data_IF_343894458869
#
_entry.id   IF_343894458869
#
_cell.length_a   1.000
_cell.length_b   1.000
_cell.length_c   1.000
_cell.angle_alpha   90.00
_cell.angle_beta   90.00
_cell.angle_gamma   90.00
#
_symmetry.space_group_name_H-M   'P 1'
#
loop_
_entity.id
_entity.type
_entity.pdbx_description
1 polymer ?
#
# COMPACT_ATOMS: atom_id res chain seq x y z
N UNK A 1 -12.35 21.14 12.97
CA UNK A 1 -11.84 19.86 13.83
C UNK A 1 -10.20 19.89 13.39
N UNK A 2 -9.42 19.83 14.16
CA UNK A 2 -7.39 19.78 13.93
C UNK A 2 -7.60 18.00 13.27
N UNK A 3 -6.71 17.91 12.67
CA UNK A 3 -6.43 16.49 12.32
C UNK A 3 -5.61 15.85 13.92
N UNK A 4 -5.47 14.91 14.11
CA UNK A 4 -5.03 14.38 15.18
C UNK A 4 -3.02 14.18 14.58
N UNK A 5 -2.67 14.51 15.91
CA UNK A 5 -1.24 14.87 15.12
C UNK A 5 -0.24 13.59 15.37
N UNK A 6 -0.36 12.82 14.82
CA UNK A 6 0.19 11.02 14.64
C UNK A 6 1.58 11.05 15.05
N UNK A 7 2.26 11.97 13.86
CA UNK A 7 3.77 12.11 13.88
C UNK A 7 4.27 13.40 13.32
N UNK A 8 5.48 13.60 13.36
CA UNK A 8 5.41 14.79 12.53
C UNK A 8 5.96 14.93 11.01
N UNK A 9 5.13 16.17 10.61
CA UNK A 9 5.34 16.52 9.38
C UNK A 9 6.50 17.10 8.73
N UNK A 10 7.34 16.49 7.22
CA UNK A 10 7.60 17.45 6.74
C UNK A 10 6.92 19.06 6.24
N UNK A 11 7.59 20.13 6.31
CA UNK A 11 7.01 21.24 5.77
C UNK A 11 7.13 21.44 4.73
N UNK A 12 6.45 20.50 3.52
CA UNK A 12 6.03 20.31 2.47
C UNK A 12 4.64 20.50 1.79
N UNK A 13 3.60 21.29 0.96
CA UNK A 13 2.40 20.76 0.72
C UNK A 13 2.37 20.94 -0.59
N UNK A 14 2.61 19.01 -0.93
CA UNK A 14 2.34 18.83 -2.55
C UNK A 14 1.45 19.09 -3.09
N UNK A 15 1.73 20.11 -4.30
CA UNK A 15 0.46 19.87 -5.21
C UNK A 15 -0.15 19.96 -6.26
N UNK A 16 1.44 18.83 -7.00
CA UNK A 16 1.15 18.16 -8.24
C UNK A 16 2.52 17.43 -8.37
N UNK A 17 2.29 16.57 -9.01
CA UNK A 17 3.51 15.18 -9.33
C UNK A 17 3.49 14.63 -10.48
N UNK A 18 4.98 14.42 -11.27
CA UNK A 18 5.17 13.88 -12.28
C UNK A 18 6.56 13.29 -12.50
N UNK A 19 6.32 11.97 -12.77
CA UNK A 19 7.94 11.38 -13.45
C UNK A 19 7.91 11.23 -11.61
N UNK A 20 9.48 11.50 -11.59
CA UNK A 20 10.28 11.58 -10.45
C UNK A 20 10.18 13.19 -9.51
N UNK A 21 9.17 13.76 -10.02
CA UNK A 21 9.22 15.26 -9.68
C UNK A 21 7.99 15.27 -9.03
N UNK A 22 8.13 15.95 -7.61
CA UNK A 22 6.88 16.66 -6.79
C UNK A 22 7.15 18.28 -6.64
N UNK A 23 5.87 18.91 -6.65
CA UNK A 23 6.01 20.30 -6.63
C UNK A 23 5.32 20.78 -5.67
N UNK A 24 5.37 21.74 -4.86
CA UNK A 24 4.78 22.28 -3.65
C UNK A 24 3.70 23.36 -4.27
N UNK A 25 2.97 24.11 -3.49
CA UNK A 25 1.85 25.02 -3.73
C UNK A 25 2.83 26.09 -4.37
N UNK A 26 4.24 26.41 -3.63
CA UNK A 26 4.68 27.84 -3.71
C UNK A 26 5.35 27.30 -5.71
N UNK A 27 5.31 26.50 -5.79
CA UNK A 27 6.05 26.12 -7.34
C UNK A 27 7.60 25.40 -7.21
N UNK A 28 8.49 25.55 -5.96
CA UNK A 28 9.61 24.50 -5.39
C UNK A 28 9.52 22.99 -6.18
N UNK A 29 10.16 22.22 -6.80
CA UNK A 29 10.01 21.29 -7.65
C UNK A 29 11.88 20.41 -5.96
N UNK A 30 10.89 19.41 -6.43
CA UNK A 30 11.74 18.16 -5.18
C UNK A 30 11.88 17.17 -6.20
N UNK A 31 13.25 16.69 -6.07
CA UNK A 31 13.12 15.09 -6.59
C UNK A 31 12.51 14.08 -5.45
N UNK A 32 11.95 13.20 -6.05
CA UNK A 32 10.99 12.15 -5.24
C UNK A 32 11.89 10.97 -4.80
N UNK A 33 12.50 10.71 -4.24
CA UNK A 33 13.44 9.70 -3.63
C UNK A 33 12.27 8.44 -2.97
N UNK A 34 11.69 9.00 -1.78
CA UNK A 34 10.73 8.24 -0.71
C UNK A 34 9.48 7.73 -1.36
N UNK A 35 9.16 8.19 -2.71
CA UNK A 35 7.58 7.71 -3.71
C UNK A 35 6.64 7.18 -2.74
N UNK A 36 6.59 8.14 -1.69
CA UNK A 36 5.13 7.51 -0.79
C UNK A 36 5.26 6.14 0.04
N UNK A 37 6.17 6.13 0.49
CA UNK A 37 6.71 4.65 1.00
C UNK A 37 7.00 3.99 -0.31
N UNK A 38 7.23 3.92 -1.39
CA UNK A 38 7.62 3.19 -1.87
C UNK A 38 6.56 3.03 -2.99
N UNK A 39 5.36 3.34 -3.06
CA UNK A 39 4.22 2.47 -3.65
C UNK A 39 3.84 3.55 -5.19
N UNK A 40 4.78 4.61 -5.24
CA UNK A 40 4.44 5.17 -6.14
C UNK A 40 6.06 4.65 -7.70
N UNK A 41 6.28 3.37 -7.31
CA UNK A 41 7.45 2.72 -7.81
C UNK A 41 7.17 3.37 -9.53
N UNK A 42 5.81 3.55 -10.20
CA UNK A 42 6.38 3.31 -11.69
C UNK A 42 6.37 4.85 -12.06
N UNK A 43 6.32 5.73 -10.76
CA UNK A 43 6.65 7.38 -11.00
C UNK A 43 4.97 8.08 -11.45
N UNK A 44 4.96 9.44 -10.58
CA UNK A 44 4.05 10.01 -10.86
C UNK A 44 3.17 10.46 -11.92
N UNK A 45 1.69 10.02 -11.79
CA UNK A 45 0.98 10.79 -13.09
C UNK A 45 1.27 9.98 -14.64
N UNK A 46 1.91 8.53 -14.19
CA UNK A 46 2.27 7.28 -15.28
C UNK A 46 0.38 7.56 -16.18
N UNK A 47 0.73 7.29 -17.82
CA UNK A 47 0.13 7.52 -18.46
C UNK A 47 -0.95 5.97 -18.70
N UNK A 48 -0.45 5.16 -18.81
CA UNK A 48 -1.33 4.56 -18.48
C UNK A 48 -1.69 3.52 -17.73
N UNK A 49 -1.16 3.76 -16.09
CA UNK A 49 -1.89 3.48 -15.24
C UNK A 49 -3.14 4.39 -15.10
N UNK A 50 -3.15 6.05 -15.47
CA UNK A 50 -4.27 6.97 -15.23
C UNK A 50 -5.41 6.74 -16.08
N UNK A 51 -5.06 5.86 -17.44
CA UNK A 51 -5.64 5.58 -18.25
C UNK A 51 -6.45 4.39 -17.92
N UNK A 52 -6.17 3.61 -17.39
CA UNK A 52 -6.17 1.96 -16.66
C UNK A 52 -7.88 2.59 -16.12
N UNK A 53 -7.09 3.22 -14.71
CA UNK A 53 -7.97 3.49 -13.95
C UNK A 53 -9.42 3.91 -14.10
N UNK A 54 -9.17 5.41 -15.08
CA UNK A 54 -10.38 5.77 -15.50
C UNK A 54 -11.37 4.80 -16.18
N UNK A 55 -11.06 3.85 -17.01
CA UNK A 55 -11.47 3.06 -17.81
C UNK A 55 -12.07 2.09 -16.93
N UNK A 56 -11.68 1.62 -15.65
CA UNK A 56 -12.28 0.94 -14.60
C UNK A 56 -13.33 2.08 -13.91
N UNK A 57 -12.78 2.78 -13.63
CA UNK A 57 -14.23 4.05 -12.43
C UNK A 57 -14.94 3.96 -13.51
N UNK A 58 -14.87 4.19 -14.70
CA UNK A 58 -16.34 4.35 -15.62
C UNK A 58 -17.00 3.02 -16.16
N UNK A 59 -16.61 2.43 -15.54
CA UNK A 59 -17.50 1.10 -14.99
C UNK A 59 -17.81 0.81 -14.28
N UNK A 60 -16.90 0.52 -12.90
CA UNK A 60 -17.41 0.08 -12.29
C UNK A 60 -16.48 0.58 -10.59
N UNK A 61 -16.70 1.22 -9.81
CA UNK A 61 -15.30 1.54 -9.12
C UNK A 61 -14.99 0.96 -7.70
N UNK A 62 -16.13 0.40 -7.55
CA UNK A 62 -16.07 -0.41 -6.30
C UNK A 62 -17.81 -1.30 -6.08
N UNK A 63 -17.15 -2.96 -5.86
CA UNK A 63 -18.15 -3.61 -5.21
C UNK A 63 -17.80 -4.36 -3.94
N UNK A 64 -18.60 -5.28 -3.42
CA UNK A 64 -18.70 -6.02 -2.51
C UNK A 64 -17.64 -7.21 -2.82
N UNK A 65 -16.75 -7.68 -1.99
CA UNK A 65 -16.55 -8.94 -1.81
C UNK A 65 -16.94 -9.76 -1.66
N UNK A 66 -18.46 -10.02 -2.05
CA UNK A 66 -19.06 -11.49 -1.74
C UNK A 66 -19.43 -11.75 -2.83
N UNK A 67 -18.91 -10.52 -4.20
CA UNK A 67 -19.01 -11.45 -5.38
C UNK A 67 -17.59 -11.98 -6.19
N UNK A 68 -17.63 -12.67 -7.10
CA UNK A 68 -16.22 -12.96 -7.84
C UNK A 68 -15.57 -11.73 -8.72
N UNK A 69 -14.66 -11.96 -8.82
CA UNK A 69 -13.93 -10.09 -9.07
C UNK A 69 -12.76 -10.81 -10.11
N UNK A 70 -13.13 -10.59 -11.78
CA UNK A 70 -12.16 -11.09 -12.62
C UNK A 70 -10.98 -10.68 -12.55
N UNK A 71 -10.51 -9.58 -12.04
CA UNK A 71 -9.40 -8.77 -11.93
C UNK A 71 -8.56 -9.30 -10.96
N UNK A 72 -9.34 -9.71 -9.94
CA UNK A 72 -8.11 -10.48 -8.83
C UNK A 72 -7.62 -11.71 -9.11
N UNK A 73 -8.67 -12.23 -10.24
CA UNK A 73 -8.26 -13.88 -10.54
C UNK A 73 -7.05 -13.65 -11.46
N UNK A 74 -7.04 -12.27 -12.34
CA UNK A 74 -6.22 -12.11 -13.21
C UNK A 74 -4.66 -11.60 -12.72
N UNK A 75 -5.06 -10.89 -11.49
CA UNK A 75 -3.89 -10.23 -10.98
C UNK A 75 -3.00 -11.48 -10.11
N UNK A 76 -3.75 -12.29 -9.44
CA UNK A 76 -3.25 -13.61 -8.90
C UNK A 76 -2.77 -14.50 -10.43
N UNK A 77 -3.41 -15.01 -11.22
CA UNK A 77 -2.43 -15.47 -12.37
C UNK A 77 -0.63 -14.76 -12.62
N UNK A 78 -0.92 -13.49 -13.24
CA UNK A 78 -0.03 -12.98 -13.12
C UNK A 78 0.85 -12.54 -12.23
N UNK A 79 0.65 -12.87 -10.75
CA UNK A 79 1.89 -12.37 -9.94
C UNK A 79 2.23 -14.23 -9.51
N UNK A 80 1.66 -15.20 -9.72
CA UNK A 80 2.65 -16.18 -9.87
C UNK A 80 2.55 -16.90 -10.71
N UNK A 81 2.68 -16.16 -11.73
CA UNK A 81 3.57 -16.49 -13.22
C UNK A 81 5.19 -15.54 -13.06
N UNK A 82 4.95 -14.50 -12.56
CA UNK A 82 6.06 -13.39 -12.82
C UNK A 82 6.95 -14.11 -11.37
N UNK A 83 6.42 -14.24 -10.10
CA UNK A 83 7.41 -14.76 -9.39
C UNK A 83 7.61 -16.52 -9.51
N UNK A 84 6.90 -17.02 -10.24
CA UNK A 84 7.55 -18.41 -10.71
C UNK A 84 6.77 -19.28 -9.08
N UNK A 85 5.62 -18.66 -7.93
CA UNK A 85 5.31 -19.20 -6.96
C UNK A 85 3.85 -19.82 -8.04
N UNK A 86 3.93 -20.60 -8.37
CA UNK A 86 2.46 -21.27 -9.43
C UNK A 86 1.49 -22.09 -8.06
N UNK A 87 2.41 -22.73 -6.99
CA UNK A 87 1.69 -23.21 -6.19
C UNK A 87 1.33 -22.65 -4.84
N UNK A 88 0.98 -21.43 -4.97
CA UNK A 88 0.57 -20.24 -3.81
C UNK A 88 -0.73 -19.53 -4.19
N UNK A 89 -1.00 -19.41 -3.27
CA UNK A 89 -2.80 -18.49 -3.02
C UNK A 89 -2.49 -17.14 -2.98
N UNK A 90 -3.48 -16.47 -3.48
CA UNK A 90 -3.02 -14.89 -3.23
C UNK A 90 -4.34 -14.35 -2.21
N UNK A 91 -3.71 -13.94 -1.20
CA UNK A 91 -4.47 -13.11 -0.48
C UNK A 91 -4.23 -11.68 -0.59
N UNK A 92 -5.78 -11.05 -0.85
CA UNK A 92 -5.22 -9.83 -0.89
C UNK A 92 -5.91 -8.99 0.08
N UNK A 93 -5.52 -7.85 0.67
CA UNK A 93 -5.61 -7.09 1.61
C UNK A 93 -4.91 -5.44 1.46
N UNK A 94 -5.31 -4.66 2.76
CA UNK A 94 -5.50 -3.37 2.37
C UNK A 94 -4.19 -2.81 3.47
N UNK A 95 -3.47 -3.35 4.01
CA UNK A 95 -2.28 -2.77 4.63
C UNK A 95 -1.58 -4.24 4.52
N UNK A 96 -0.10 -3.61 5.34
CA UNK A 96 0.89 -4.83 5.48
C UNK A 96 0.56 -5.29 6.96
N UNK A 97 0.00 -4.67 8.27
CA UNK A 97 -0.82 -4.82 9.20
C UNK A 97 -1.61 -5.90 8.99
N UNK A 98 -2.99 -5.86 8.23
CA UNK A 98 -3.68 -6.80 7.67
C UNK A 98 -2.58 -8.34 7.53
N UNK A 99 -2.14 -7.89 6.34
CA UNK A 99 -1.61 -9.13 5.54
C UNK A 99 -0.41 -9.96 6.92
N UNK A 100 -0.19 -9.48 7.71
CA UNK A 100 0.71 -9.82 8.79
C UNK A 100 -0.47 -10.42 9.61
N UNK A 101 -1.49 -10.08 10.38
CA UNK A 101 -2.39 -10.49 11.09
C UNK A 101 -2.88 -11.49 10.54
N UNK A 102 -3.43 -12.03 9.58
CA UNK A 102 -4.21 -12.48 8.68
C UNK A 102 -2.68 -14.12 8.20
N UNK A 103 -1.65 -13.87 8.00
CA UNK A 103 -0.59 -14.89 8.65
C UNK A 103 -0.76 -15.52 8.94
N UNK A 104 -0.32 -14.86 10.39
CA UNK A 104 -0.55 -15.77 11.85
C UNK A 104 -1.87 -16.28 12.36
N UNK A 105 -2.99 -15.53 11.57
CA UNK A 105 -3.80 -16.58 11.83
C UNK A 105 -3.80 -18.04 11.27
N UNK A 106 -3.34 -18.17 9.55
CA UNK A 106 -3.11 -19.60 9.20
C UNK A 106 -2.22 -20.11 9.37
N UNK A 107 -1.41 -19.73 10.09
CA UNK A 107 -0.41 -20.86 10.76
C UNK A 107 -1.21 -21.53 12.34
N UNK A 108 -1.12 -23.04 11.49
CA UNK A 108 -2.18 -24.13 12.06
C UNK A 108 -0.98 -24.12 13.38
N UNK A 109 -2.53 -24.62 14.60
CA UNK A 109 -1.56 -24.88 15.63
C UNK A 109 -1.20 -25.62 15.93
N UNK A 110 0.15 -25.96 15.62
CA UNK A 110 1.06 -27.56 14.95
C UNK A 110 2.50 -27.51 16.02
N UNK A 111 2.19 -27.81 16.71
CA UNK A 111 3.35 -27.75 17.81
C UNK A 111 4.14 -26.47 18.13
N UNK A 112 5.18 -26.13 19.22
CA UNK A 112 5.43 -25.64 19.81
C UNK A 112 6.13 -23.62 18.86
N UNK A 113 5.10 -23.46 18.09
CA UNK A 113 5.28 -22.47 17.18
C UNK A 113 5.33 -20.59 18.16
N UNK A 114 6.60 -20.58 18.24
CA UNK A 114 7.15 -19.84 19.26
C UNK A 114 6.64 -18.28 18.04
N UNK A 115 5.18 -17.49 18.50
CA UNK A 115 5.23 -16.57 17.51
C UNK A 115 6.10 -14.98 17.92
N UNK A 116 7.05 -14.92 17.17
CA UNK A 116 7.81 -13.70 17.78
C UNK A 116 7.35 -12.49 17.23
N UNK A 117 6.29 -11.64 17.85
CA UNK A 117 5.94 -10.55 17.34
C UNK A 117 7.10 -9.34 17.63
N UNK A 118 7.90 -9.18 16.02
CA UNK A 118 8.81 -7.92 16.29
C UNK A 118 7.61 -6.55 15.95
N UNK A 119 7.14 -6.23 17.45
CA UNK A 119 6.24 -5.05 17.57
C UNK A 119 7.65 -4.18 16.89
N UNK A 120 8.08 -3.54 16.02
CA UNK A 120 8.75 -1.91 16.27
C UNK A 120 8.13 -1.14 16.86
N UNK A 121 8.40 -0.88 18.04
CA UNK A 121 7.93 -0.26 19.24
C UNK A 121 8.92 0.77 18.74
N UNK A 122 7.92 1.94 18.28
CA UNK A 122 8.38 3.48 18.04
C UNK A 122 8.45 4.40 18.90
N UNK A 123 9.90 4.40 20.06
CA UNK A 123 9.67 5.34 21.27
C UNK A 123 8.97 6.34 21.24
N UNK A 124 7.63 6.47 21.53
CA UNK A 124 7.18 7.34 21.99
C UNK A 124 7.66 8.39 22.99
N UNK A 125 8.80 9.14 22.89
CA UNK A 125 9.75 9.92 23.65
C UNK A 125 9.16 11.59 24.18
N UNK A 126 7.58 11.29 23.96
CA UNK A 126 6.63 11.74 24.59
C UNK A 126 5.43 11.47 25.30
N UNK A 127 5.41 10.92 26.30
CA UNK A 127 4.47 10.84 27.54
C UNK A 127 5.03 10.42 28.47
N UNK A 128 5.57 11.73 29.56
CA UNK A 128 5.05 11.96 30.65
C UNK A 128 4.17 12.57 31.02
N UNK A 129 3.34 11.88 31.44
CA UNK A 129 1.82 12.17 32.64
C UNK A 129 2.51 11.71 34.03
#
# INVERSE_FOLDING_TARGET
MPLFDVYPLYDVEPAKARGVYVYDQKGNKYLDLYGGHAVISIGHGHRTYKRMLKKQLNRIGFYSNAVQNPLQEKLSSEINRQSGCNDYELFMCSSGAEANENALKYIPPQGDCLVVSLTTRQRDTKRQF
#
